data_IF_576538225503
#
_entry.id   IF_576538225503
#
_cell.length_a   1.000
_cell.length_b   1.000
_cell.length_c   1.000
_cell.angle_alpha   90.00
_cell.angle_beta   90.00
_cell.angle_gamma   90.00
#
_symmetry.space_group_name_H-M   'P 1'
#
loop_
_entity.id
_entity.type
_entity.pdbx_description
1 polymer ?
#
# COMPACT_ATOMS: atom_id res chain seq x y z
N UNK A 1 17.99 63.68 -35.89
CA UNK A 1 16.78 63.26 -36.44
C UNK A 1 16.29 63.37 -34.91
N UNK A 2 15.22 63.86 -34.83
CA UNK A 2 14.33 64.69 -33.40
C UNK A 2 13.28 63.88 -33.25
N UNK A 3 12.43 63.41 -32.62
CA UNK A 3 11.30 63.78 -32.06
C UNK A 3 11.00 62.43 -30.73
N UNK A 4 11.16 62.83 -29.63
CA UNK A 4 10.17 63.12 -29.01
C UNK A 4 8.98 62.21 -28.36
N UNK A 5 8.94 62.12 -27.24
CA UNK A 5 7.49 61.91 -26.50
C UNK A 5 6.28 61.78 -26.63
N UNK A 6 5.72 60.77 -25.90
CA UNK A 6 4.69 61.00 -24.96
C UNK A 6 4.07 59.61 -23.96
N UNK A 7 3.77 60.19 -23.03
CA UNK A 7 2.94 59.44 -21.93
C UNK A 7 1.59 59.57 -22.02
N UNK A 8 0.78 58.35 -21.36
CA UNK A 8 -0.33 58.69 -21.18
C UNK A 8 -0.93 57.77 -19.97
N UNK A 9 -1.11 58.47 -18.99
CA UNK A 9 -1.81 58.03 -17.98
C UNK A 9 -2.77 58.32 -17.22
N UNK A 10 -3.53 57.24 -17.37
CA UNK A 10 -5.12 57.50 -16.38
C UNK A 10 -5.54 56.10 -16.21
N UNK A 11 -5.63 55.39 -14.87
CA UNK A 11 -6.12 56.44 -13.26
C UNK A 11 -7.79 56.48 -13.45
N UNK A 12 -8.54 55.48 -12.41
CA UNK A 12 -9.94 55.74 -11.94
C UNK A 12 -11.38 55.09 -12.39
N UNK A 13 -12.16 54.20 -12.93
CA UNK A 13 -12.95 54.05 -11.69
C UNK A 13 -13.60 53.09 -10.87
N UNK A 14 -13.99 53.01 -9.38
CA UNK A 14 -14.56 52.04 -8.72
C UNK A 14 -16.41 52.23 -9.09
N UNK A 15 -16.57 50.67 -9.32
CA UNK A 15 -18.31 50.82 -8.88
C UNK A 15 -18.54 49.03 -8.56
N UNK A 16 -18.90 48.97 -7.05
CA UNK A 16 -20.26 48.32 -6.50
C UNK A 16 -21.59 48.31 -7.14
N UNK A 17 -21.98 47.61 -8.19
CA UNK A 17 -23.35 46.83 -7.45
C UNK A 17 -23.61 45.40 -7.77
N UNK A 18 -24.61 45.04 -6.89
CA UNK A 18 -25.27 44.05 -6.42
C UNK A 18 -26.18 43.21 -7.68
N UNK A 19 -26.37 41.82 -8.35
CA UNK A 19 -27.25 40.80 -8.02
C UNK A 19 -27.85 40.52 -9.39
N UNK A 20 -27.42 39.60 -10.11
CA UNK A 20 -28.83 38.98 -10.61
C UNK A 20 -28.16 37.50 -10.98
N UNK A 21 -28.75 36.22 -10.90
CA UNK A 21 -28.63 34.68 -11.02
C UNK A 21 -28.65 34.89 -12.39
N UNK A 22 -27.73 33.79 -12.67
CA UNK A 22 -27.53 33.13 -14.17
C UNK A 22 -26.63 31.50 -13.63
N UNK A 23 -27.46 30.69 -13.92
CA UNK A 23 -27.55 29.19 -13.80
C UNK A 23 -27.03 28.70 -15.23
N UNK A 24 -25.85 28.25 -15.02
CA UNK A 24 -25.71 27.19 -16.41
C UNK A 24 -25.59 25.60 -15.61
N UNK A 25 -26.58 24.88 -16.23
CA UNK A 25 -26.71 23.32 -15.66
C UNK A 25 -25.53 22.35 -16.31
N UNK A 26 -25.14 21.63 -15.43
CA UNK A 26 -24.56 20.62 -15.53
C UNK A 26 -25.32 19.58 -15.13
N UNK A 27 -25.89 18.58 -16.29
CA UNK A 27 -26.47 17.17 -15.35
C UNK A 27 -25.80 16.54 -14.79
N UNK A 28 -26.31 15.77 -13.87
CA UNK A 28 -25.78 14.49 -12.90
C UNK A 28 -25.30 14.33 -11.63
N UNK A 29 -26.00 15.62 -10.66
CA UNK A 29 -26.25 15.18 -9.19
C UNK A 29 -27.05 16.03 -8.73
N UNK A 30 -27.65 15.09 -7.90
CA UNK A 30 -28.85 15.51 -6.58
C UNK A 30 -28.14 15.95 -5.57
N UNK A 31 -29.12 17.50 -5.21
CA UNK A 31 -28.96 18.12 -4.16
C UNK A 31 -29.34 17.35 -2.92
N UNK A 32 -28.90 17.36 -1.64
CA UNK A 32 -29.67 17.65 -0.64
C UNK A 32 -29.14 18.64 0.53
N UNK A 33 -29.37 19.64 0.86
CA UNK A 33 -29.41 20.78 1.43
C UNK A 33 -28.81 21.28 2.35
N UNK A 34 -28.46 22.67 2.98
CA UNK A 34 -28.14 22.55 4.21
C UNK A 34 -29.16 23.65 5.04
N UNK A 35 -28.63 22.98 6.06
CA UNK A 35 -29.89 23.63 7.40
C UNK A 35 -28.50 24.16 8.12
N UNK A 36 -28.70 25.35 8.54
CA UNK A 36 -28.29 26.01 10.07
C UNK A 36 -28.88 25.99 10.98
N UNK A 37 -28.62 25.66 12.26
CA UNK A 37 -29.12 25.34 13.65
C UNK A 37 -28.86 27.07 14.00
N UNK A 38 -29.77 27.89 14.19
CA UNK A 38 -30.04 28.74 15.33
C UNK A 38 -30.28 27.96 16.96
N UNK A 39 -29.55 28.82 18.01
CA UNK A 39 -30.12 28.34 19.22
C UNK A 39 -30.87 29.53 19.51
N UNK A 40 -31.73 28.81 20.57
CA UNK A 40 -32.92 28.57 21.32
C UNK A 40 -32.81 28.15 22.64
N UNK A 41 -32.38 28.35 23.91
CA UNK A 41 -33.35 29.24 24.54
C UNK A 41 -32.58 29.38 25.92
N UNK A 42 -33.08 30.32 26.33
CA UNK A 42 -32.64 30.52 28.08
C UNK A 42 -33.26 30.56 29.17
N UNK A 43 -33.21 29.39 30.64
CA UNK A 43 -33.48 30.08 31.67
C UNK A 43 -32.25 29.80 32.63
N UNK A 44 -32.55 31.42 33.49
CA UNK A 44 -32.02 30.97 34.88
C UNK A 44 -32.49 30.79 35.99
N UNK A 45 -31.32 30.00 37.32
CA UNK A 45 -32.38 30.01 38.26
C UNK A 45 -30.93 29.42 39.04
N UNK A 46 -30.66 30.49 39.97
CA UNK A 46 -29.30 30.23 40.76
C UNK A 46 -29.28 29.71 41.80
N UNK A 47 -27.82 30.50 42.63
CA UNK A 47 -27.63 30.20 44.27
C UNK A 47 -26.57 28.84 44.64
N UNK A 48 -25.59 28.46 44.91
CA UNK A 48 -24.71 27.70 45.99
C UNK A 48 -23.73 27.53 45.88
N UNK A 49 -23.09 28.36 46.83
CA UNK A 49 -21.49 28.26 46.86
C UNK A 49 -20.74 27.24 47.86
N UNK A 50 -20.10 26.56 47.23
CA UNK A 50 -18.37 26.23 47.89
C UNK A 50 -18.10 25.05 47.27
N UNK A 51 -16.10 25.40 47.37
CA UNK A 51 -15.30 24.64 46.19
C UNK A 51 -14.38 23.41 47.09
N UNK A 52 -13.46 23.13 47.12
CA UNK A 52 -12.98 22.33 45.52
C UNK A 52 -13.03 21.25 45.44
N UNK A 53 -12.51 20.31 44.41
CA UNK A 53 -11.91 19.01 43.97
C UNK A 53 -13.01 18.01 43.48
N UNK A 54 -12.87 17.39 42.57
CA UNK A 54 -13.00 16.25 42.06
C UNK A 54 -14.43 16.30 40.74
N UNK A 55 -13.86 16.88 39.97
CA UNK A 55 -15.07 16.98 38.68
C UNK A 55 -13.76 17.74 37.67
N UNK A 56 -12.88 16.85 37.07
CA UNK A 56 -12.62 17.36 35.87
C UNK A 56 -13.46 16.09 35.07
N UNK A 57 -14.49 16.53 34.36
CA UNK A 57 -15.34 16.12 33.59
C UNK A 57 -14.08 16.05 32.11
N UNK A 58 -13.72 14.85 31.96
CA UNK A 58 -12.93 14.54 30.88
C UNK A 58 -14.03 14.86 30.04
N UNK A 59 -14.27 15.54 28.62
CA UNK A 59 -15.06 15.67 27.70
C UNK A 59 -14.40 14.40 26.91
N UNK A 60 -14.60 13.49 26.97
CA UNK A 60 -14.02 12.35 26.48
C UNK A 60 -14.95 12.13 24.71
N UNK A 61 -14.12 13.03 23.91
CA UNK A 61 -14.04 13.48 22.36
C UNK A 61 -13.85 11.85 21.68
N UNK A 62 -14.59 11.71 20.31
CA UNK A 62 -13.99 10.63 19.87
C UNK A 62 -12.32 10.50 19.53
N UNK A 63 -11.67 11.80 19.03
CA UNK A 63 -10.13 11.91 19.26
C UNK A 63 -9.68 11.20 20.27
N UNK A 64 -10.09 11.49 21.63
CA UNK A 64 -9.55 11.27 22.79
C UNK A 64 -9.65 9.56 23.31
N UNK A 65 -10.93 9.39 22.37
CA UNK A 65 -10.88 7.78 22.20
C UNK A 65 -10.23 7.07 21.31
N UNK A 66 -9.94 7.73 20.01
CA UNK A 66 -8.56 7.03 18.83
C UNK A 66 -7.32 7.04 19.93
N UNK A 67 -6.95 7.94 20.30
CA UNK A 67 -5.61 7.87 20.65
C UNK A 67 -5.63 6.96 22.10
N UNK A 68 -6.47 7.29 22.63
CA UNK A 68 -6.47 6.11 24.35
C UNK A 68 -6.49 4.09 23.80
N UNK A 69 -7.81 4.16 22.68
CA UNK A 69 -7.55 3.02 21.75
C UNK A 69 -6.29 2.88 21.22
N UNK A 70 -5.37 3.28 20.80
CA UNK A 70 -3.95 3.18 19.82
C UNK A 70 -3.10 2.80 20.70
N UNK A 71 -3.35 3.69 21.95
CA UNK A 71 -2.17 4.03 23.15
C UNK A 71 -2.10 2.14 23.76
N UNK A 72 -3.02 1.21 23.71
CA UNK A 72 -3.15 0.14 24.48
C UNK A 72 -2.98 -0.98 23.72
N UNK A 73 -2.51 -0.62 21.81
CA UNK A 73 -2.52 -1.69 21.44
C UNK A 73 -1.30 -2.64 20.87
N UNK A 74 -0.82 -2.92 22.22
CA UNK A 74 0.19 -3.29 22.24
C UNK A 74 0.64 -5.31 21.76
N UNK A 75 -0.36 -5.75 20.91
CA UNK A 75 -0.56 -7.01 20.79
C UNK A 75 -1.22 -6.63 19.29
N UNK A 76 -1.09 -5.88 18.38
CA UNK A 76 -1.54 -5.07 17.11
C UNK A 76 -3.07 -5.76 16.91
N UNK A 77 -3.87 -5.61 17.01
CA UNK A 77 -5.40 -5.85 16.78
C UNK A 77 -6.47 -4.81 16.57
N UNK A 78 -6.42 -4.20 17.71
CA UNK A 78 -7.26 -2.77 17.93
C UNK A 78 -7.26 -1.71 17.05
N UNK A 79 -8.53 -1.55 16.10
CA UNK A 79 -8.12 -0.40 15.51
C UNK A 79 -9.81 0.06 15.59
N UNK A 80 -10.37 0.43 16.26
CA UNK A 80 -12.95 0.82 16.41
C UNK A 80 -12.53 1.37 17.85
N UNK A 81 -12.78 2.31 17.47
CA UNK A 81 -14.00 1.92 18.98
C UNK A 81 -15.03 2.78 19.11
N UNK A 82 -16.19 3.21 20.19
CA UNK A 82 -17.18 3.06 20.71
C UNK A 82 -17.44 4.09 21.54
N UNK A 83 -18.09 5.49 21.33
CA UNK A 83 -18.30 6.17 22.28
C UNK A 83 -20.06 6.16 22.54
N UNK A 84 -20.17 5.94 24.27
CA UNK A 84 -21.41 6.07 24.39
C UNK A 84 -22.11 7.23 25.01
N UNK A 85 -23.38 7.50 25.23
CA UNK A 85 -23.87 9.01 25.60
C UNK A 85 -23.39 9.43 26.90
N UNK A 86 -22.52 8.72 27.92
CA UNK A 86 -21.61 8.80 29.40
C UNK A 86 -20.56 8.87 29.43
N UNK A 87 -19.97 9.43 27.47
CA UNK A 87 -18.46 9.77 27.46
C UNK A 87 -17.79 8.55 28.04
N UNK A 88 -17.82 7.22 27.99
CA UNK A 88 -17.19 5.87 27.71
C UNK A 88 -16.50 5.28 26.39
N UNK A 89 -14.91 5.03 26.77
CA UNK A 89 -14.76 4.90 25.00
C UNK A 89 -14.68 3.02 25.27
N UNK A 90 -15.00 2.42 24.33
CA UNK A 90 -14.95 0.76 24.04
C UNK A 90 -14.25 0.72 23.16
N UNK A 91 -13.10 -0.24 22.80
CA UNK A 91 -12.31 -0.66 21.85
C UNK A 91 -12.71 -1.91 21.00
N UNK A 92 -12.08 -2.15 20.19
CA UNK A 92 -12.25 -3.59 18.95
C UNK A 92 -11.75 -4.07 18.54
N UNK A 93 -11.31 -5.31 18.21
CA UNK A 93 -10.67 -6.12 17.10
C UNK A 93 -11.26 -6.08 15.90
N UNK A 94 -10.25 -6.53 15.22
CA UNK A 94 -10.70 -6.83 13.52
C UNK A 94 -11.40 -7.31 13.14
N UNK A 95 -12.24 -8.88 14.63
CA UNK A 95 -13.11 -9.33 13.90
C UNK A 95 -14.58 -9.16 14.96
N UNK A 96 -14.73 -7.77 15.15
CA UNK A 96 -15.48 -6.97 15.87
C UNK A 96 -15.62 -7.08 17.27
N UNK A 97 -14.79 -8.20 17.97
CA UNK A 97 -15.09 -8.95 19.23
C UNK A 97 -14.22 -7.79 20.53
N UNK A 98 -14.78 -7.38 21.44
CA UNK A 98 -14.47 -6.49 22.30
C UNK A 98 -13.25 -7.75 22.97
N UNK A 99 -12.36 -6.75 24.11
CA UNK A 99 -11.71 -7.38 24.66
C UNK A 99 -12.94 -8.34 26.37
N UNK A 100 -12.75 -9.37 25.93
CA UNK A 100 -13.58 -10.13 26.89
C UNK A 100 -12.81 -10.01 28.35
N UNK A 101 -13.63 -9.27 28.73
CA UNK A 101 -13.80 -10.30 30.74
C UNK A 101 -14.36 -9.21 31.10
N UNK A 102 -15.83 -9.40 31.76
CA UNK A 102 -16.21 -8.98 33.11
C UNK A 102 -17.94 -8.63 32.43
N UNK A 103 -18.62 -9.01 32.37
CA UNK A 103 -20.20 -8.50 33.03
C UNK A 103 -21.40 -8.54 31.87
N UNK A 104 -22.11 -9.16 32.12
CA UNK A 104 -23.67 -8.57 31.56
C UNK A 104 -24.78 -8.61 30.51
N UNK A 105 -25.88 -9.24 30.70
CA UNK A 105 -26.58 -9.62 29.76
C UNK A 105 -27.21 -7.97 29.59
N UNK A 106 -27.56 -7.71 28.24
CA UNK A 106 -28.55 -6.04 28.10
C UNK A 106 -29.50 -6.19 28.91
N UNK A 107 -29.96 -4.73 29.78
CA UNK A 107 -30.73 -4.14 30.48
C UNK A 107 -31.96 -4.76 29.78
N UNK A 108 -33.18 -4.75 30.05
CA UNK A 108 -34.74 -4.90 30.12
C UNK A 108 -35.15 -3.26 30.00
N UNK A 109 -34.38 -2.21 29.54
CA UNK A 109 -35.23 -0.99 29.98
C UNK A 109 -35.28 -0.29 28.61
N UNK A 110 -35.96 -0.73 27.78
CA UNK A 110 -36.87 0.39 26.38
C UNK A 110 -38.33 0.33 26.83
N UNK A 111 -39.01 0.68 27.82
CA UNK A 111 -40.40 0.73 28.24
C UNK A 111 -40.90 2.13 27.52
N UNK A 112 -40.77 2.59 25.93
CA UNK A 112 -41.31 3.71 25.28
C UNK A 112 -41.62 3.81 24.03
N UNK A 113 -42.31 2.76 24.02
CA UNK A 113 -43.46 2.58 22.53
C UNK A 113 -44.44 3.24 23.05
N UNK A 114 -44.60 5.02 23.15
CA UNK A 114 -45.77 5.84 22.96
C UNK A 114 -46.81 5.01 21.47
N UNK A 115 -48.09 4.67 21.72
CA UNK A 115 -48.69 4.44 20.87
C UNK A 115 -49.49 5.82 21.20
N UNK A 116 -49.77 6.67 20.17
CA UNK A 116 -50.98 7.92 19.90
C UNK A 116 -50.82 8.41 18.32
N UNK A 117 -51.60 7.73 17.41
CA UNK A 117 -51.98 8.78 16.79
C UNK A 117 -51.51 8.86 15.22
N UNK A 118 -51.32 7.97 13.66
CA UNK A 118 -52.38 8.19 12.69
C UNK A 118 -51.84 9.60 11.73
N UNK A 119 -50.65 9.40 11.03
CA UNK A 119 -50.78 10.51 9.50
C UNK A 119 -50.12 9.15 8.60
N UNK A 120 -51.10 9.45 7.32
CA UNK A 120 -50.53 8.54 6.14
C UNK A 120 -49.66 9.00 5.64
N UNK A 121 -48.81 7.99 5.12
CA UNK A 121 -47.74 7.73 4.18
C UNK A 121 -47.29 6.52 4.20
N UNK A 122 -46.99 6.35 2.89
CA UNK A 122 -46.67 4.56 2.23
C UNK A 122 -45.06 4.26 3.21
N UNK A 123 -44.82 3.06 4.14
CA UNK A 123 -43.92 2.29 4.11
C UNK A 123 -43.74 1.72 2.90
N UNK A 124 -42.08 1.85 2.13
CA UNK A 124 -41.44 1.35 1.10
C UNK A 124 -40.06 0.91 1.63
N UNK A 125 -40.17 -0.11 2.18
CA UNK A 125 -38.49 -0.60 2.09
C UNK A 125 -38.24 -0.63 4.00
N UNK A 126 -38.20 -2.03 4.88
CA UNK A 126 -37.99 -1.73 6.31
C UNK A 126 -37.31 -1.20 7.01
N UNK A 127 -37.86 -0.66 8.14
CA UNK A 127 -37.31 -0.73 9.34
C UNK A 127 -36.25 -2.21 9.70
N UNK A 128 -34.60 -1.81 10.31
CA UNK A 128 -33.95 -2.83 10.95
C UNK A 128 -34.67 -3.50 11.48
N UNK A 129 -34.48 -4.51 11.92
CA UNK A 129 -35.13 -5.31 13.42
C UNK A 129 -34.50 -5.92 14.18
N UNK A 130 -32.95 -5.40 13.87
CA UNK A 130 -31.95 -6.70 14.31
C UNK A 130 -30.57 -6.22 14.75
N UNK A 131 -29.91 -5.87 15.10
CA UNK A 131 -28.99 -5.05 16.07
C UNK A 131 -27.62 -5.46 14.50
N UNK A 132 -28.23 -6.61 13.39
CA UNK A 132 -26.98 -7.10 12.49
C UNK A 132 -27.22 -6.22 11.23
N UNK A 133 -28.57 -5.27 11.44
CA UNK A 133 -29.02 -4.70 10.36
C UNK A 133 -28.23 -3.10 10.23
N UNK A 134 -27.81 -2.57 11.73
CA UNK A 134 -26.90 -1.37 12.07
C UNK A 134 -26.02 -1.18 11.87
N UNK A 135 -25.46 -2.95 11.49
CA UNK A 135 -23.27 -2.76 11.25
C UNK A 135 -23.58 -2.91 9.61
N UNK A 136 -24.21 -2.75 8.88
CA UNK A 136 -23.79 -2.68 7.49
C UNK A 136 -24.52 -1.20 6.89
N UNK A 137 -24.62 -0.35 7.57
CA UNK A 137 -25.28 1.53 7.26
C UNK A 137 -23.66 1.94 8.02
N UNK A 138 -22.87 1.55 8.65
CA UNK A 138 -21.77 2.58 9.35
C UNK A 138 -20.50 1.79 8.70
N UNK A 139 -20.26 0.86 8.23
CA UNK A 139 -18.51 0.24 7.68
C UNK A 139 -18.57 1.58 6.22
N UNK A 140 -18.33 3.32 6.74
CA UNK A 140 -17.39 3.31 5.71
C UNK A 140 -16.47 2.55 5.09
N UNK A 141 -15.92 1.98 3.95
CA UNK A 141 -14.74 1.25 3.30
C UNK A 141 -13.49 1.58 3.62
N UNK A 142 -13.05 1.67 4.91
CA UNK A 142 -11.70 1.92 5.18
C UNK A 142 -10.99 0.80 3.98
N UNK A 143 -10.26 1.80 3.17
CA UNK A 143 -9.64 1.10 2.22
C UNK A 143 -8.95 0.02 2.80
N UNK A 144 -8.97 -0.97 2.23
CA UNK A 144 -8.06 -2.20 3.15
C UNK A 144 -6.29 -1.97 2.24
N UNK A 145 -5.34 -1.81 3.74
CA UNK A 145 -4.12 -1.25 2.83
C UNK A 145 -3.64 -2.44 1.52
N UNK A 146 -3.45 -1.73 0.68
CA UNK A 146 -2.85 -2.67 -0.48
C UNK A 146 -1.47 -3.04 -0.70
N UNK A 147 -1.37 -4.35 -1.09
CA UNK A 147 0.11 -5.12 -0.77
C UNK A 147 0.43 -5.14 -2.44
N UNK A 148 1.96 -4.93 -2.84
CA UNK A 148 2.93 -5.18 -4.13
C UNK A 148 4.03 -6.07 -3.83
N UNK A 149 3.83 -7.17 -4.25
CA UNK A 149 5.14 -7.81 -3.85
C UNK A 149 5.55 -8.51 -5.05
N UNK A 150 6.94 -8.81 -4.98
CA UNK A 150 8.01 -9.70 -5.86
C UNK A 150 8.80 -10.40 -5.44
N UNK A 151 8.95 -11.63 -5.32
CA UNK A 151 9.51 -12.51 -4.90
C UNK A 151 10.15 -13.71 -5.19
N UNK A 152 11.40 -13.72 -5.36
CA UNK A 152 11.78 -15.67 -6.26
C UNK A 152 12.24 -15.98 -7.45
N UNK A 153 11.99 -16.39 -8.04
CA UNK A 153 11.76 -16.14 -9.69
C UNK A 153 11.18 -14.79 -9.27
N UNK A 154 10.63 -14.35 -10.77
CA UNK A 154 10.34 -12.98 -10.63
C UNK A 154 8.46 -13.70 -11.09
N UNK A 155 7.90 -13.85 -10.04
CA UNK A 155 6.79 -13.61 -9.62
C UNK A 155 6.19 -12.38 -9.18
N UNK A 156 5.13 -12.22 -9.20
CA UNK A 156 4.02 -10.17 -9.40
C UNK A 156 3.55 -10.51 -8.72
N UNK A 157 2.99 -9.67 -7.98
CA UNK A 157 1.48 -9.12 -7.32
C UNK A 157 1.44 -7.89 -7.60
N UNK A 158 0.55 -7.55 -8.10
CA UNK A 158 -0.15 -6.17 -8.38
C UNK A 158 -0.76 -5.28 -7.31
N UNK A 159 -0.75 -4.13 -7.74
CA UNK A 159 -1.59 -3.63 -5.95
C UNK A 159 -3.17 -4.29 -5.99
N UNK A 160 -3.91 -4.92 -7.07
CA UNK A 160 -5.37 -5.63 -6.55
C UNK A 160 -4.93 -7.01 -6.84
N UNK A 161 -4.23 -7.54 -5.93
CA UNK A 161 -4.04 -9.02 -5.35
C UNK A 161 -3.61 -9.82 -7.02
N UNK A 162 -3.33 -9.61 -8.09
CA UNK A 162 -3.17 -10.41 -9.28
C UNK A 162 -1.83 -10.85 -9.11
N UNK A 163 -1.76 -12.25 -9.20
CA UNK A 163 -0.52 -12.85 -9.55
C UNK A 163 -0.29 -12.95 -11.54
N UNK A 164 0.86 -12.80 -11.56
CA UNK A 164 1.43 -13.33 -12.87
C UNK A 164 3.36 -13.48 -12.88
N UNK A 165 3.49 -13.84 -13.52
CA UNK A 165 4.96 -14.12 -13.87
C UNK A 165 5.79 -13.64 -15.45
N UNK A 166 6.97 -13.07 -15.35
CA UNK A 166 7.62 -12.85 -16.26
C UNK A 166 9.13 -13.16 -16.18
N UNK A 167 9.51 -14.42 -17.30
CA UNK A 167 10.14 -15.08 -17.10
C UNK A 167 11.94 -14.74 -17.95
N UNK A 168 11.74 -13.03 -17.90
CA UNK A 168 12.69 -12.02 -19.10
C UNK A 168 13.76 -11.65 -18.25
N UNK A 169 15.18 -11.75 -18.70
CA UNK A 169 16.05 -11.19 -18.21
C UNK A 169 16.63 -10.36 -18.68
N UNK A 170 16.60 -9.40 -17.94
CA UNK A 170 17.45 -7.45 -18.31
C UNK A 170 16.79 -6.88 -16.65
N UNK A 171 17.05 -5.76 -16.96
CA UNK A 171 16.93 -4.85 -15.96
C UNK A 171 14.96 -4.22 -15.97
N UNK A 172 14.68 -4.39 -15.23
CA UNK A 172 13.00 -3.78 -14.98
C UNK A 172 12.57 -2.79 -14.43
N UNK A 173 11.31 -2.31 -14.37
CA UNK A 173 10.87 -0.97 -13.43
C UNK A 173 9.37 -1.68 -12.65
N UNK A 174 9.92 -1.99 -11.53
CA UNK A 174 9.00 -3.04 -10.72
C UNK A 174 8.20 -1.53 -10.60
N UNK A 175 7.99 -0.20 -10.04
CA UNK A 175 7.07 0.89 -9.61
C UNK A 175 7.91 1.70 -9.39
N UNK A 176 7.74 3.06 -9.95
CA UNK A 176 8.15 4.46 -10.07
C UNK A 176 6.65 4.98 -9.73
N UNK A 177 7.06 6.04 -8.50
CA UNK A 177 6.54 6.80 -7.82
C UNK A 177 6.65 8.54 -7.80
N UNK A 178 6.43 9.51 -8.81
CA UNK A 178 7.20 10.43 -8.64
C UNK A 178 6.46 11.39 -7.47
N UNK A 179 7.28 12.74 -7.32
CA UNK A 179 6.68 13.20 -6.07
C UNK A 179 6.54 12.88 -5.11
N UNK A 180 7.02 11.45 -4.25
CA UNK A 180 6.93 10.87 -3.14
C UNK A 180 6.70 11.45 -1.87
N UNK A 181 5.88 11.23 -1.46
CA UNK A 181 5.55 11.82 0.16
C UNK A 181 4.97 13.07 -0.07
N UNK A 182 4.72 13.44 -1.52
CA UNK A 182 4.29 14.75 -1.57
C UNK A 182 5.30 15.95 -1.46
N UNK A 183 6.82 15.39 -1.97
CA UNK A 183 7.62 16.02 -1.45
C UNK A 183 8.28 16.26 -4.10
N UNK A 184 8.08 17.98 -3.92
CA UNK A 184 8.60 18.11 -5.31
C UNK A 184 10.05 17.40 -5.48
N UNK A 185 10.26 16.84 -6.62
CA UNK A 185 11.73 16.39 -6.95
C UNK A 185 11.95 15.11 -6.42
N UNK A 186 11.37 14.66 -5.61
CA UNK A 186 12.07 13.55 -4.95
C UNK A 186 11.01 12.58 -5.30
N UNK A 187 11.39 11.38 -6.01
CA UNK A 187 11.06 10.15 -6.54
C UNK A 187 11.35 8.99 -5.92
N UNK A 188 10.34 8.12 -6.15
CA UNK A 188 10.41 6.64 -5.48
C UNK A 188 10.95 6.01 -6.92
N UNK A 189 11.87 4.74 -6.89
CA UNK A 189 11.86 4.24 -7.97
C UNK A 189 12.33 2.57 -7.79
N UNK A 190 11.92 1.66 -7.89
CA UNK A 190 12.45 0.11 -7.72
C UNK A 190 12.88 -0.62 -9.09
N UNK A 191 14.02 -0.89 -8.99
CA UNK A 191 14.16 -1.65 -10.27
C UNK A 191 14.47 -2.79 -9.57
N UNK A 192 14.37 -4.03 -10.74
CA UNK A 192 14.40 -5.53 -10.53
C UNK A 192 15.59 -6.03 -11.50
N UNK A 193 16.57 -6.50 -11.72
CA UNK A 193 17.63 -7.09 -12.42
C UNK A 193 17.48 -8.59 -12.60
N UNK A 194 16.27 -9.15 -13.41
CA UNK A 194 16.34 -10.71 -13.74
C UNK A 194 17.43 -11.15 -14.53
N UNK A 195 18.05 -12.66 -13.83
CA UNK A 195 19.03 -13.66 -14.61
C UNK A 195 18.61 -14.95 -14.69
N UNK A 196 18.16 -15.36 -16.02
CA UNK A 196 17.46 -16.31 -16.91
C UNK A 196 18.36 -17.74 -16.45
N UNK A 197 17.66 -18.80 -16.20
CA UNK A 197 18.04 -20.36 -15.82
C UNK A 197 17.72 -20.97 -17.09
N UNK A 198 17.93 -21.18 -17.92
CA UNK A 198 17.40 -22.19 -19.24
C UNK A 198 15.56 -22.30 -19.77
N UNK A 199 14.33 -22.23 -19.10
CA UNK A 199 13.51 -22.00 -19.17
C UNK A 199 12.97 -20.86 -18.35
N UNK A 200 13.29 -20.68 -16.95
CA UNK A 200 12.92 -19.90 -15.84
C UNK A 200 14.24 -18.46 -15.72
N UNK A 201 13.90 -17.24 -14.97
CA UNK A 201 14.22 -16.98 -14.09
C UNK A 201 14.68 -16.23 -12.82
N UNK A 202 15.41 -15.34 -12.53
CA UNK A 202 15.51 -14.80 -11.08
C UNK A 202 15.42 -13.47 -10.93
N UNK A 203 15.29 -13.03 -9.83
CA UNK A 203 15.51 -11.36 -9.54
C UNK A 203 16.82 -11.62 -8.94
N UNK A 204 17.82 -11.53 -9.62
CA UNK A 204 19.54 -11.69 -8.92
C UNK A 204 19.54 -10.24 -7.92
N UNK A 205 19.09 -8.74 -8.40
CA UNK A 205 19.46 -7.82 -7.81
C UNK A 205 18.34 -6.92 -7.73
N UNK A 206 18.12 -6.18 -6.53
CA UNK A 206 17.10 -5.25 -6.80
C UNK A 206 17.22 -3.82 -6.46
N UNK A 207 17.46 -2.36 -7.09
CA UNK A 207 17.69 -1.69 -6.63
C UNK A 207 16.73 -0.26 -6.20
N UNK A 208 16.44 0.42 -5.17
CA UNK A 208 15.53 1.43 -4.57
C UNK A 208 15.99 3.06 -4.34
N UNK A 209 15.67 3.71 -5.01
CA UNK A 209 15.99 4.87 -5.39
C UNK A 209 14.65 5.44 -4.75
N UNK A 210 15.15 6.49 -3.46
CA UNK A 210 14.71 7.78 -2.89
C UNK A 210 15.58 8.75 -3.03
N UNK A 211 14.68 9.84 -3.42
CA UNK A 211 15.12 11.14 -4.21
C UNK A 211 16.80 11.00 -4.47
N UNK A 212 17.92 11.09 -4.14
CA UNK A 212 19.33 10.98 -4.82
C UNK A 212 19.45 9.91 -4.40
N UNK A 213 19.34 9.20 -3.04
CA UNK A 213 19.93 7.87 -2.55
C UNK A 213 19.61 6.67 -3.58
N UNK A 214 20.33 5.35 -3.39
CA UNK A 214 20.30 4.16 -4.16
C UNK A 214 20.89 3.32 -3.18
N UNK A 215 20.08 2.74 -3.12
CA UNK A 215 20.17 1.18 -2.28
C UNK A 215 19.89 0.05 -3.25
N UNK A 216 21.37 -0.34 -3.57
CA UNK A 216 21.29 -1.69 -4.60
C UNK A 216 21.75 -2.86 -3.78
N UNK A 217 20.76 -4.08 -3.58
CA UNK A 217 21.18 -5.37 -3.00
C UNK A 217 21.29 -6.67 -3.94
N UNK A 218 22.36 -7.16 -3.78
CA UNK A 218 22.15 -8.47 -4.76
C UNK A 218 22.41 -9.41 -3.77
N UNK A 219 21.09 -10.97 -4.61
CA UNK A 219 21.69 -11.92 -3.94
C UNK A 219 22.86 -12.87 -3.63
N UNK A 220 23.27 -13.52 -2.99
CA UNK A 220 24.41 -14.33 -3.14
C UNK A 220 24.36 -15.77 -1.92
N UNK A 221 25.10 -16.38 -2.57
CA UNK A 221 25.37 -17.72 -1.88
C UNK A 221 26.52 -17.98 -1.22
N UNK A 222 27.47 -17.16 -0.92
CA UNK A 222 28.52 -16.90 -0.08
C UNK A 222 28.12 -16.83 1.39
N UNK A 223 28.17 -17.81 2.27
CA UNK A 223 27.99 -17.50 3.36
C UNK A 223 29.09 -17.09 4.51
N UNK A 224 28.85 -16.40 5.81
CA UNK A 224 29.57 -16.25 6.61
C UNK A 224 28.77 -16.19 7.79
N UNK A 225 29.24 -17.38 8.97
CA UNK A 225 28.58 -17.85 9.87
C UNK A 225 27.38 -18.08 9.83
N UNK A 226 27.35 -19.06 7.94
CA UNK A 226 25.72 -19.72 8.27
C UNK A 226 24.35 -18.93 7.54
N UNK A 227 24.84 -17.37 7.57
CA UNK A 227 24.56 -16.23 7.04
C UNK A 227 24.49 -15.89 5.67
N UNK A 228 23.92 -15.91 4.76
CA UNK A 228 24.37 -15.21 3.29
C UNK A 228 25.08 -14.03 3.33
N UNK A 229 25.89 -13.62 2.79
CA UNK A 229 27.01 -12.28 2.23
C UNK A 229 26.25 -11.34 2.13
N UNK A 230 26.32 -10.20 2.66
CA UNK A 230 25.52 -8.96 2.39
C UNK A 230 26.11 -8.33 1.27
N UNK A 231 25.41 -8.45 -0.02
CA UNK A 231 26.10 -8.01 -0.90
C UNK A 231 25.39 -6.20 -1.16
N UNK A 232 25.99 -5.50 -0.73
CA UNK A 232 24.79 -4.44 -1.30
C UNK A 232 25.38 -3.11 -1.57
N UNK A 233 25.14 -1.76 -2.22
CA UNK A 233 25.42 -0.71 -2.27
C UNK A 233 25.12 0.41 -2.10
N UNK A 234 25.88 1.43 -1.14
CA UNK A 234 24.94 2.28 -1.24
C UNK A 234 25.08 3.95 -1.72
N UNK A 235 24.54 4.27 -2.93
CA UNK A 235 25.36 4.91 -3.86
C UNK A 235 26.50 4.55 -4.23
N UNK A 236 26.34 3.77 -5.35
CA UNK A 236 27.26 2.99 -5.89
C UNK A 236 28.31 2.97 -4.99
N UNK A 237 28.52 2.94 -3.46
CA UNK A 237 29.64 2.56 -2.67
C UNK A 237 29.33 1.48 -2.33
N UNK A 238 30.36 0.30 -2.04
CA UNK A 238 30.36 -1.10 -1.62
C UNK A 238 30.06 -1.30 -0.31
N UNK A 239 29.01 -1.65 0.49
CA UNK A 239 29.25 -2.05 2.07
C UNK A 239 29.22 -0.36 2.65
N UNK A 240 28.74 0.34 1.73
CA UNK A 240 28.77 2.28 2.63
C UNK A 240 27.86 2.22 3.64
N UNK A 241 28.07 3.23 4.76
CA UNK A 241 27.07 2.96 5.89
C UNK A 241 25.87 3.66 5.70
N UNK A 242 25.33 2.07 5.50
CA UNK A 242 23.48 2.71 5.70
C UNK A 242 23.02 2.37 6.68
N UNK A 243 22.25 3.90 6.87
CA UNK A 243 21.33 4.03 8.07
C UNK A 243 20.26 4.89 7.70
N UNK A 244 20.21 5.44 5.99
CA UNK A 244 19.01 6.00 5.87
C UNK A 244 19.10 5.84 4.47
N UNK A 245 17.88 5.98 3.89
CA UNK A 245 17.72 6.01 2.20
C UNK A 245 16.93 6.83 1.93
N UNK A 246 17.37 8.63 0.84
CA UNK A 246 16.21 8.91 1.22
C UNK A 246 15.87 10.09 2.16
N UNK A 247 16.42 9.64 3.62
CA UNK A 247 15.61 10.51 4.63
C UNK A 247 14.94 9.31 5.29
N UNK A 248 14.73 8.29 5.03
CA UNK A 248 14.10 7.13 5.31
C UNK A 248 14.65 6.17 6.56
N UNK A 249 14.86 5.89 7.24
CA UNK A 249 15.83 4.52 8.03
C UNK A 249 15.57 3.33 7.21
N UNK A 250 16.77 2.85 7.47
CA UNK A 250 17.11 1.19 7.18
C UNK A 250 17.10 0.67 8.20
N UNK A 251 16.80 -0.53 8.54
CA UNK A 251 16.69 -1.49 9.37
C UNK A 251 17.46 -2.89 8.51
N UNK A 252 18.73 -3.86 8.94
CA UNK A 252 19.46 -5.21 8.25
C UNK A 252 19.32 -5.79 9.64
N UNK A 253 18.31 -7.24 9.21
CA UNK A 253 18.51 -7.99 9.98
C UNK A 253 19.35 -8.90 9.18
N UNK A 254 20.27 -9.27 9.54
CA UNK A 254 21.52 -10.35 8.78
C UNK A 254 20.82 -11.86 9.29
N UNK A 255 20.18 -11.84 10.35
CA UNK A 255 19.81 -13.13 10.84
C UNK A 255 18.93 -13.82 9.38
N UNK A 256 17.64 -12.69 8.96
CA UNK A 256 17.06 -12.75 8.16
C UNK A 256 16.67 -12.13 6.73
N UNK A 257 18.16 -12.24 6.21
CA UNK A 257 19.12 -11.43 5.29
C UNK A 257 18.10 -10.12 4.76
N UNK A 258 17.51 -9.43 5.40
CA UNK A 258 16.29 -8.48 5.32
C UNK A 258 17.33 -7.49 5.68
N UNK A 259 16.57 -6.27 4.80
CA UNK A 259 16.67 -4.62 5.01
C UNK A 259 15.31 -3.99 4.50
N UNK A 260 14.66 -3.09 5.51
CA UNK A 260 14.03 -2.89 5.68
C UNK A 260 13.98 -1.06 5.85
N UNK A 261 13.01 -0.69 4.69
CA UNK A 261 13.31 0.91 4.43
C UNK A 261 11.52 1.51 5.13
N UNK A 262 11.95 2.23 6.43
CA UNK A 262 10.45 2.55 7.05
C UNK A 262 10.21 3.92 6.86
N UNK A 263 8.85 3.90 6.26
CA UNK A 263 8.10 5.20 5.61
C UNK A 263 7.44 5.54 6.61
N UNK A 264 7.33 5.29 7.93
CA UNK A 264 6.44 5.94 8.77
C UNK A 264 6.43 7.10 8.89
N UNK A 265 7.47 7.65 8.78
CA UNK A 265 7.34 9.36 9.21
C UNK A 265 6.41 10.01 7.99
N UNK A 266 6.33 9.90 6.68
CA UNK A 266 5.31 10.31 5.91
C UNK A 266 4.12 9.56 5.72
N UNK A 267 4.25 7.84 5.95
CA UNK A 267 3.19 7.71 5.27
C UNK A 267 2.82 5.93 6.12
N UNK A 268 1.90 5.98 7.50
CA UNK A 268 2.06 5.35 8.69
C UNK A 268 1.80 4.15 8.34
N UNK A 269 2.58 3.17 9.10
CA UNK A 269 2.90 1.27 9.06
C UNK A 269 3.07 1.46 7.41
N UNK A 270 3.45 1.90 6.62
CA UNK A 270 4.64 1.50 5.81
C UNK A 270 5.76 1.22 5.77
N UNK A 271 6.38 -0.06 4.86
CA UNK A 271 7.57 0.42 4.53
C UNK A 271 7.88 -0.71 3.45
N UNK A 272 9.40 -0.81 2.85
CA UNK A 272 9.46 -1.52 1.88
C UNK A 272 10.66 -2.60 2.28
N UNK A 273 10.32 -3.93 1.73
CA UNK A 273 11.50 -4.88 2.88
C UNK A 273 12.09 -5.43 1.55
N UNK A 274 13.76 -5.61 1.87
CA UNK A 274 14.24 -6.56 0.64
C UNK A 274 14.69 -7.43 1.17
N UNK A 275 14.26 -8.79 1.29
CA UNK A 275 15.21 -9.96 1.40
C UNK A 275 15.99 -10.97 -0.08
N UNK A 276 16.92 -11.17 0.80
CA UNK A 276 17.63 -11.99 -0.10
C UNK A 276 17.29 -13.51 0.52
N UNK A 277 17.50 -14.63 -0.38
CA UNK A 277 17.54 -15.74 -0.44
C UNK A 277 18.78 -16.64 -1.44
N UNK A 278 19.69 -17.22 -0.69
CA UNK A 278 20.56 -17.44 -1.88
C UNK A 278 20.93 -16.04 -2.59
N UNK A 279 20.89 -16.75 -4.05
CA UNK A 279 21.02 -15.50 -4.96
C UNK A 279 20.01 -15.01 -5.35
N UNK A 280 18.47 -14.96 -4.96
CA UNK A 280 17.57 -14.88 -4.82
C UNK A 280 17.38 -13.37 -4.08
N UNK A 281 16.53 -12.31 -4.76
CA UNK A 281 16.19 -11.33 -4.02
C UNK A 281 14.86 -11.60 -4.22
N UNK A 282 13.99 -10.64 -3.08
CA UNK A 282 12.52 -10.77 -3.10
C UNK A 282 12.52 -8.62 -2.81
N UNK A 283 11.68 -8.09 -2.71
CA UNK A 283 11.05 -7.00 -2.32
C UNK A 283 9.06 -6.59 -2.58
N UNK A 284 9.23 -6.30 -1.40
CA UNK A 284 7.64 -6.28 -0.63
C UNK A 284 7.64 -4.68 -0.58
N UNK A 285 6.22 -4.23 -0.69
CA UNK A 285 5.42 -3.13 -0.42
C UNK A 285 4.79 -3.06 0.63
N UNK A 286 4.45 -2.79 2.09
CA UNK A 286 3.99 -3.09 2.78
C UNK A 286 2.90 -1.74 3.15
N UNK A 287 1.95 -2.04 3.30
CA UNK A 287 0.67 -0.96 3.58
C UNK A 287 0.83 0.10 3.24
N UNK A 288 0.87 -0.39 1.47
CA UNK A 288 0.56 0.76 0.13
C UNK A 288 -1.19 1.32 0.40
N UNK A 289 -1.01 2.53 0.14
CA UNK A 289 -2.46 3.20 0.25
C UNK A 289 -2.20 4.45 -1.12
N UNK A 290 -3.59 4.45 -1.41
CA UNK A 290 -3.62 5.72 -2.52
C UNK A 290 -2.60 7.07 -2.16
N UNK A 291 -2.45 7.36 -1.20
CA UNK A 291 -1.26 8.85 -0.89
C UNK A 291 -0.25 8.53 -1.00
N UNK A 292 0.79 7.28 -1.18
CA UNK A 292 1.57 7.20 -1.05
C UNK A 292 2.03 6.42 -2.67
N UNK A 293 1.10 5.36 -3.17
CA UNK A 293 1.24 5.03 -4.26
C UNK A 293 -0.22 4.94 -5.45
N UNK A 294 -0.96 5.59 -5.04
CA UNK A 294 -1.90 6.33 -5.99
C UNK A 294 -1.59 6.35 -7.71
N UNK A 295 -0.36 7.15 -7.85
CA UNK A 295 0.09 7.32 -8.91
C UNK A 295 1.40 6.80 -9.32
N UNK A 296 1.52 5.43 -8.77
CA UNK A 296 2.43 4.86 -9.35
C UNK A 296 2.20 3.52 -10.49
N UNK A 297 3.30 3.69 -11.21
CA UNK A 297 3.55 3.20 -12.69
C UNK A 297 4.65 2.09 -12.89
N UNK A 298 4.38 0.87 -13.33
CA UNK A 298 5.64 -0.06 -13.09
C UNK A 298 4.62 -1.11 -13.58
N UNK A 299 5.41 -2.39 -14.08
CA UNK A 299 5.09 -3.80 -14.06
C UNK A 299 4.01 -4.08 -12.86
N UNK A 300 3.70 -3.55 -12.14
CA UNK A 300 3.08 -3.90 -10.95
C UNK A 300 1.51 -3.35 -11.30
N UNK A 301 1.37 -3.01 -12.07
CA UNK A 301 0.13 -2.17 -12.73
C UNK A 301 0.11 -0.90 -11.89
N UNK A 302 -1.48 -0.37 -11.98
CA UNK A 302 -2.00 0.56 -11.30
C UNK A 302 -2.35 0.38 -10.35
N UNK A 303 -2.79 1.18 -9.19
CA UNK A 303 -2.89 1.17 -7.76
C UNK A 303 -4.46 1.26 -7.65
N UNK A 304 -4.94 2.10 -8.61
CA UNK A 304 -6.18 1.94 -8.07
C UNK A 304 -7.17 1.02 -9.25
N UNK A 305 -7.54 0.98 -9.88
CA UNK A 305 -7.62 -0.14 -11.09
C UNK A 305 -6.96 -1.28 -10.86
N UNK A 306 -5.45 -1.66 -11.07
CA UNK A 306 -5.29 -2.90 -10.77
C UNK A 306 -4.36 -3.39 -12.46
N UNK A 307 -5.12 -2.54 -13.10
CA UNK A 307 -4.91 -2.31 -15.10
C UNK A 307 -3.41 -2.28 -15.20
N UNK A 308 -2.98 -3.22 -15.59
CA UNK A 308 -1.53 -3.00 -16.53
C UNK A 308 -1.47 -2.61 -17.58
N UNK A 309 -0.94 -1.15 -17.47
CA UNK A 309 -0.67 0.03 -18.43
C UNK A 309 0.64 -0.18 -19.21
N UNK A 310 0.49 0.25 -20.56
CA UNK A 310 1.68 0.93 -21.47
C UNK A 310 2.23 1.90 -20.77
N UNK A 311 3.78 1.94 -20.84
CA UNK A 311 4.09 3.33 -20.21
C UNK A 311 3.80 4.80 -20.70
N UNK A 312 2.63 4.60 -22.32
CA UNK A 312 1.65 5.87 -23.07
C UNK A 312 0.63 6.13 -21.59
N UNK A 313 0.26 5.46 -20.73
CA UNK A 313 -0.79 5.60 -19.64
C UNK A 313 -2.12 5.30 -19.83
N UNK A 314 -2.24 4.87 -21.01
CA UNK A 314 -3.69 4.56 -21.39
C UNK A 314 -3.77 2.89 -22.43
N UNK A 315 -2.75 2.67 -22.94
CA UNK A 315 -2.86 1.26 -23.11
C UNK A 315 -3.07 -0.15 -22.70
N UNK A 316 -4.11 -1.03 -22.33
CA UNK A 316 -4.00 -1.74 -21.57
C UNK A 316 -3.45 -3.34 -21.83
N UNK A 317 -1.94 -4.10 -20.90
CA UNK A 317 -1.60 -4.77 -21.83
C UNK A 317 -2.27 -6.15 -20.85
N UNK A 318 -2.80 -6.99 -21.47
CA UNK A 318 -3.25 -8.31 -21.31
C UNK A 318 -1.94 -9.54 -21.31
N UNK A 319 -1.50 -9.48 -22.17
CA UNK A 319 -0.29 -10.30 -22.09
C UNK A 319 1.01 -10.13 -21.06
N UNK A 320 1.06 -10.71 -19.98
CA UNK A 320 2.24 -10.42 -18.93
C UNK A 320 3.98 -10.81 -19.95
N UNK A 321 4.43 -11.03 -20.90
CA UNK A 321 5.23 -11.21 -21.48
C UNK A 321 5.62 -9.59 -22.48
N UNK A 322 4.56 -9.02 -22.45
CA UNK A 322 4.46 -7.63 -23.53
C UNK A 322 4.51 -6.82 -22.45
N UNK A 323 3.97 -7.23 -21.18
CA UNK A 323 4.06 -5.87 -20.05
C UNK A 323 5.41 -6.13 -19.06
N UNK A 324 5.91 -7.29 -19.39
CA UNK A 324 7.46 -7.36 -18.86
C UNK A 324 8.58 -6.78 -19.98
N UNK A 325 7.99 -6.87 -20.83
CA UNK A 325 8.61 -6.16 -22.06
C UNK A 325 8.48 -4.66 -22.58
N UNK A 326 7.29 -4.36 -22.50
CA UNK A 326 6.92 -3.01 -22.12
C UNK A 326 7.92 -2.25 -20.81
N UNK A 327 7.74 -2.92 -19.68
CA UNK A 327 8.30 -2.34 -18.49
C UNK A 327 9.94 -2.67 -18.44
N UNK A 328 10.42 -2.96 -19.25
CA UNK A 328 12.26 -3.35 -19.43
C UNK A 328 12.49 -1.21 -19.31
N UNK A 329 13.79 -1.43 -18.32
CA UNK A 329 14.26 -0.10 -18.47
C UNK A 329 15.19 0.60 -19.30
N UNK A 330 14.62 1.45 -19.53
CA UNK A 330 15.12 2.55 -20.40
C UNK A 330 16.08 3.59 -19.97
N UNK A 331 16.62 3.74 -21.14
CA UNK A 331 17.85 4.92 -20.50
C UNK A 331 17.32 6.41 -19.84
N UNK A 332 15.91 6.79 -20.16
CA UNK A 332 15.69 7.34 -19.34
C UNK A 332 14.88 7.11 -17.93
N UNK A 333 14.47 5.99 -17.53
CA UNK A 333 14.30 5.66 -16.02
C UNK A 333 15.57 6.20 -15.08
N UNK A 334 16.36 6.27 -15.60
CA UNK A 334 18.47 6.37 -15.31
C UNK A 334 18.38 5.54 -14.50
N UNK A 335 19.58 5.34 -14.01
CA UNK A 335 21.02 4.04 -13.71
C UNK A 335 21.05 3.86 -12.45
N UNK A 336 20.03 2.71 -12.11
CA UNK A 336 20.00 2.71 -10.34
C UNK A 336 21.27 1.24 -9.76
N UNK A 337 21.56 0.28 -11.36
CA UNK A 337 22.69 -0.59 -10.54
C UNK A 337 23.72 -0.23 -10.85
N UNK A 338 24.87 -0.09 -10.08
CA UNK A 338 26.29 0.40 -10.04
C UNK A 338 27.04 -0.28 -11.19
N UNK A 339 26.55 -1.66 -11.97
CA UNK A 339 27.08 -2.14 -13.11
C UNK A 339 26.38 -2.57 -14.22
N UNK A 340 26.58 -2.34 -15.41
CA UNK A 340 25.87 -2.39 -16.55
C UNK A 340 25.87 -4.13 -17.14
N UNK A 341 24.69 -4.79 -16.25
CA UNK A 341 24.27 -6.31 -17.69
C UNK A 341 23.54 -5.86 -18.61
N UNK A 342 23.72 -7.14 -19.54
CA UNK A 342 22.84 -7.09 -20.77
C UNK A 342 21.87 -7.76 -20.39
N UNK A 343 20.80 -7.90 -21.47
CA UNK A 343 20.53 -6.69 -22.33
C UNK A 343 20.42 -5.52 -22.06
N UNK A 344 20.68 -4.83 -22.19
CA UNK A 344 19.77 -2.92 -22.42
C UNK A 344 19.25 -2.49 -23.63
N UNK A 345 18.05 -1.71 -23.08
CA UNK A 345 17.11 -1.17 -24.58
C UNK A 345 18.47 -0.40 -25.55
N UNK A 346 18.42 -0.46 -26.77
CA UNK A 346 17.34 -1.06 -27.01
C UNK A 346 17.29 -2.42 -27.86
N UNK A 347 18.08 -3.58 -27.13
CA UNK A 347 18.46 -4.96 -27.06
C UNK A 347 17.19 -5.37 -25.67
N UNK A 348 15.89 -6.02 -26.63
CA UNK A 348 15.12 -6.55 -25.90
C UNK A 348 15.83 -7.39 -24.70
N UNK A 349 14.71 -7.60 -23.92
CA UNK A 349 14.88 -8.28 -22.50
C UNK A 349 15.03 -9.74 -23.54
N UNK A 350 15.97 -10.98 -23.12
CA UNK A 350 16.07 -12.13 -23.49
C UNK A 350 14.82 -13.06 -22.86
N UNK A 351 14.14 -13.93 -23.82
CA UNK A 351 12.83 -14.17 -23.32
C UNK A 351 13.35 -16.00 -23.59
N UNK A 352 12.72 -16.85 -22.61
CA UNK A 352 13.36 -18.53 -22.58
C UNK A 352 12.63 -18.60 -24.04
N UNK A 353 13.47 -20.02 -24.38
CA UNK A 353 12.95 -20.67 -26.05
C UNK A 353 12.12 -21.48 -25.45
N UNK A 354 11.89 -21.92 -24.85
CA UNK A 354 11.10 -23.20 -24.38
C UNK A 354 10.16 -22.56 -22.76
N UNK A 355 9.41 -21.57 -23.45
CA UNK A 355 8.54 -20.78 -21.67
C UNK A 355 7.49 -22.07 -20.99
N UNK A 356 7.74 -23.02 -20.79
CA UNK A 356 6.79 -24.18 -20.57
C UNK A 356 7.73 -25.18 -19.76
N UNK A 357 8.98 -24.84 -19.98
CA UNK A 357 9.82 -25.78 -19.81
C UNK A 357 9.76 -27.51 -20.23
N UNK A 358 9.36 -27.41 -21.41
CA UNK A 358 8.88 -28.81 -21.67
C UNK A 358 10.12 -29.60 -22.03
N UNK A 359 10.62 -30.66 -21.17
CA UNK A 359 11.85 -30.97 -20.62
C UNK A 359 11.80 -32.25 -21.94
N UNK A 360 12.21 -31.92 -22.98
CA UNK A 360 12.35 -32.67 -23.72
C UNK A 360 14.10 -33.26 -23.83
N UNK A 361 13.48 -35.09 -23.18
CA UNK A 361 13.61 -36.11 -22.88
C UNK A 361 15.06 -36.40 -22.31
N UNK A 362 14.92 -35.56 -20.90
CA UNK A 362 15.96 -36.45 -20.25
C UNK A 362 15.11 -36.59 -19.06
N UNK A 363 14.56 -37.89 -18.52
CA UNK A 363 14.09 -38.27 -17.25
C UNK A 363 14.70 -38.30 -16.48
N UNK A 364 16.07 -38.00 -16.17
CA UNK A 364 17.43 -38.20 -15.19
C UNK A 364 17.35 -36.72 -14.63
N UNK A 365 16.98 -35.19 -14.65
CA UNK A 365 17.41 -34.42 -13.94
C UNK A 365 16.44 -33.67 -13.21
N UNK A 366 15.20 -34.63 -12.62
CA UNK A 366 14.09 -34.31 -12.13
C UNK A 366 14.17 -35.48 -10.71
N UNK A 367 14.88 -34.92 -9.49
CA UNK A 367 14.85 -35.72 -8.44
C UNK A 367 13.42 -35.34 -7.52
N UNK A 368 13.10 -34.40 -7.74
CA UNK A 368 11.94 -33.40 -6.81
C UNK A 368 10.72 -33.32 -7.90
N UNK A 369 9.67 -33.90 -7.14
CA UNK A 369 8.29 -34.42 -7.60
C UNK A 369 7.50 -33.27 -7.01
N UNK A 370 5.84 -33.06 -7.91
CA UNK A 370 5.45 -32.30 -7.37
C UNK A 370 4.68 -32.34 -5.82
N UNK A 371 4.49 -33.45 -5.68
CA UNK A 371 3.87 -33.80 -4.19
C UNK A 371 5.03 -33.53 -2.95
N UNK A 372 6.17 -33.84 -3.42
CA UNK A 372 7.11 -33.62 -2.85
C UNK A 372 7.35 -31.64 -2.38
N UNK A 373 7.45 -31.10 -3.52
CA UNK A 373 7.54 -29.73 -3.26
C UNK A 373 6.46 -28.81 -2.45
N UNK A 374 4.95 -29.71 -2.97
CA UNK A 374 3.71 -28.84 -2.33
C UNK A 374 3.74 -29.76 -0.60
N UNK A 375 4.27 -30.64 -0.16
CA UNK A 375 4.52 -30.68 0.90
C UNK A 375 5.76 -29.78 1.63
N UNK A 376 6.22 -29.45 0.80
CA UNK A 376 7.28 -28.99 1.64
C UNK A 376 6.79 -27.41 1.68
N UNK A 377 6.32 -26.82 0.84
CA UNK A 377 5.75 -25.51 1.30
C UNK A 377 3.99 -25.77 1.51
N UNK A 378 3.46 -26.51 2.31
CA UNK A 378 2.30 -26.70 2.87
C UNK A 378 1.83 -25.68 4.20
N UNK A 379 3.42 -25.04 4.64
CA UNK A 379 3.44 -24.20 5.99
C UNK A 379 2.96 -22.93 5.97
N UNK A 380 2.84 -22.82 4.27
CA UNK A 380 2.44 -21.31 3.91
C UNK A 380 1.12 -21.11 3.81
N UNK A 381 0.79 -19.82 4.59
CA UNK A 381 -0.47 -19.77 4.88
C UNK A 381 -1.38 -18.88 3.47
N UNK A 382 -0.79 -17.81 3.13
CA UNK A 382 -1.00 -17.00 1.83
C UNK A 382 -0.30 -18.28 0.64
N UNK A 383 -1.70 -18.15 -0.69
CA UNK A 383 -1.81 -18.92 -2.28
C UNK A 383 -0.93 -18.51 -2.73
N UNK A 384 0.05 -16.88 -2.60
CA UNK A 384 0.65 -16.60 -3.02
C UNK A 384 2.34 -17.21 -3.01
N UNK A 385 2.97 -17.13 -2.00
CA UNK A 385 3.80 -17.81 -1.29
C UNK A 385 3.84 -19.58 -1.41
N UNK A 386 2.95 -19.70 -1.28
CA UNK A 386 2.75 -21.32 -1.43
C UNK A 386 3.05 -21.63 -3.14
N UNK A 387 2.35 -21.22 -3.67
CA UNK A 387 2.18 -21.30 -5.34
C UNK A 387 3.99 -21.38 -5.50
N UNK A 388 4.04 -19.79 -5.54
CA UNK A 388 5.61 -19.86 -5.64
C UNK A 388 6.75 -20.48 -4.96
N UNK A 389 6.97 -21.02 -4.11
CA UNK A 389 7.23 -21.86 -3.07
C UNK A 389 7.49 -23.40 -3.93
N UNK A 390 6.28 -23.85 -4.65
CA UNK A 390 6.15 -24.65 -4.97
C UNK A 390 6.98 -24.83 -6.40
N UNK A 391 6.61 -23.80 -7.65
CA UNK A 391 7.23 -23.50 -8.76
C UNK A 391 8.85 -23.41 -8.75
N UNK A 392 9.08 -22.71 -7.82
CA UNK A 392 10.63 -22.34 -7.40
C UNK A 392 11.61 -23.60 -7.20
N UNK A 393 10.57 -24.49 -6.23
CA UNK A 393 11.46 -26.06 -6.20
C UNK A 393 11.34 -26.75 -6.96
N UNK A 394 10.53 -26.38 -8.04
CA UNK A 394 10.64 -27.31 -9.07
C UNK A 394 11.37 -27.15 -10.25
N UNK A 395 11.70 -25.41 -10.02
CA UNK A 395 11.99 -24.74 -11.38
C UNK A 395 13.86 -25.30 -10.96
N UNK A 396 14.22 -24.93 -9.67
CA UNK A 396 15.36 -24.76 -9.18
C UNK A 396 16.21 -26.38 -8.69
N UNK A 397 14.85 -27.32 -8.62
CA UNK A 397 15.35 -28.73 -7.86
C UNK A 397 15.56 -28.80 -6.61
N UNK A 398 15.69 -27.44 -5.66
CA UNK A 398 15.61 -27.17 -4.59
C UNK A 398 15.11 -26.90 -3.09
N UNK A 399 14.81 -28.01 -2.62
CA UNK A 399 14.02 -27.99 -1.30
C UNK A 399 14.18 -26.99 -0.58
N UNK A 400 15.22 -26.32 -0.81
CA UNK A 400 15.70 -25.58 0.38
C UNK A 400 14.87 -24.00 0.13
N UNK A 401 14.72 -23.90 -1.14
CA UNK A 401 13.84 -22.78 -1.50
C UNK A 401 12.59 -22.25 -1.24
N UNK A 402 11.81 -23.48 0.11
CA UNK A 402 11.09 -22.79 0.57
C UNK A 402 11.21 -21.25 1.94
N UNK A 403 12.73 -21.28 2.41
CA UNK A 403 13.21 -20.61 2.97
C UNK A 403 13.33 -18.95 2.10
N UNK A 404 13.28 -19.00 1.35
CA UNK A 404 12.86 -17.96 0.06
C UNK A 404 11.13 -17.03 0.72
N UNK A 405 9.85 -18.16 1.17
CA UNK A 405 8.96 -17.58 1.28
C UNK A 405 8.75 -17.02 2.99
#
# INVERSE_FOLDING_TARGET
>A
MKFSLKVVLAILASCCVSHSHGYVEVPGTSHLGEGVCQSTDSTVGGLGSQSPDFAAKFDQTALSCDEICRANNDSGGLRGFTLNDVGSCYCHYDDGTSPKDYLGTCPASFDGCGNQSSGTGDLKVGDPSSAYDCYEYTTFPVPVPSKSESNGDPHFRTWKNEHFEFHGQCDLVMTKVKNFASKEGIDLEIHLRTNMVRYWSYIKTAAIRIGNDILEVEGSVDKEDGIDKRHYHINFDHLGPLTHLGGYPVTISPRNNKYTIDLDKDYPAQSIEIKTFKEFVGVKIIGATEESFGNAVGITGDFNTGNTYARDGSTVLHDFNELGLEWQVLPSDGKLFHEIAKPQFPELCYLPEDPRGDRARRLAESDITEEAAEAACAGLKNDFDRKGCVYDILATQDMDMVGAY
#
